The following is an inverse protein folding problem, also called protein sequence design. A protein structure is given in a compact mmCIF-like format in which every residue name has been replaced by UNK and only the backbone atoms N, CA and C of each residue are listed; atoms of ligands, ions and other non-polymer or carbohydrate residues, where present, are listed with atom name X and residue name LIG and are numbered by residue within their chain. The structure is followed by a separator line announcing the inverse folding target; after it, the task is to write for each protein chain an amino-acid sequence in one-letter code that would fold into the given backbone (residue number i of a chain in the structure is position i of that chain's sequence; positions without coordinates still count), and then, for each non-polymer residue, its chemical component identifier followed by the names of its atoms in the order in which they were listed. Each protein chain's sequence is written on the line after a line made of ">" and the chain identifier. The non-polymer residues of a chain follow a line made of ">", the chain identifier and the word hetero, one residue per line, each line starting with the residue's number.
data_IF_824377524867
#
_entry.id   IF_824377524867
#
_cell.length_a   1.000
_cell.length_b   1.000
_cell.length_c   1.000
_cell.angle_alpha   90.00
_cell.angle_beta   90.00
_cell.angle_gamma   90.00
#
_symmetry.space_group_name_H-M   'P 1'
#
loop_
_entity.id
_entity.type
_entity.pdbx_description
1 polymer ?
#
# COMPACT_ATOMS: atom_id res chain seq x y z
N UNK A 1 -42.16 35.34 20.63
CA UNK A 1 -41.35 34.80 19.75
C UNK A 1 -40.32 34.91 19.21
N UNK A 2 -39.76 36.08 20.41
CA UNK A 2 -38.25 36.48 20.05
C UNK A 2 -37.29 35.57 21.19
N UNK A 3 -37.69 34.82 22.08
CA UNK A 3 -37.01 34.34 22.99
C UNK A 3 -36.68 32.95 22.57
N UNK A 4 -37.67 32.42 21.94
CA UNK A 4 -37.57 31.12 21.44
C UNK A 4 -36.47 30.64 20.03
N UNK A 5 -36.46 32.04 19.28
CA UNK A 5 -35.47 32.51 18.10
C UNK A 5 -33.86 32.47 18.94
N UNK A 6 -33.81 33.18 20.16
CA UNK A 6 -32.54 33.33 20.91
C UNK A 6 -32.19 32.10 21.29
N UNK A 7 -33.16 31.73 21.87
CA UNK A 7 -32.54 29.63 22.27
C UNK A 7 -32.44 28.56 21.38
N UNK A 8 -32.83 28.97 20.06
CA UNK A 8 -32.47 27.84 18.88
C UNK A 8 -31.14 28.62 18.47
N UNK A 9 -30.37 29.93 18.58
CA UNK A 9 -29.53 30.60 17.89
C UNK A 9 -28.04 30.20 18.85
N UNK A 10 -28.56 30.18 20.22
CA UNK A 10 -27.52 30.16 21.51
C UNK A 10 -27.50 28.83 21.29
N UNK A 11 -27.98 27.40 21.30
CA UNK A 11 -27.92 26.02 21.21
C UNK A 11 -26.90 25.85 20.05
N UNK A 12 -27.75 26.54 18.90
CA UNK A 12 -26.82 26.34 17.54
C UNK A 12 -25.43 26.83 17.78
N UNK A 13 -25.09 27.57 18.33
CA UNK A 13 -23.57 28.54 18.53
C UNK A 13 -23.06 27.47 19.52
N UNK A 14 -23.46 27.18 20.70
CA UNK A 14 -22.91 26.66 21.51
C UNK A 14 -22.68 25.00 20.43
N UNK A 15 -23.16 24.58 19.83
CA UNK A 15 -23.14 23.47 19.43
C UNK A 15 -21.86 23.82 18.65
N UNK A 16 -21.99 24.94 17.41
CA UNK A 16 -20.65 25.02 16.87
C UNK A 16 -19.88 25.45 17.63
N UNK A 17 -19.42 26.08 18.76
CA UNK A 17 -18.23 25.97 19.63
C UNK A 17 -17.85 24.98 19.86
N UNK A 18 -18.71 24.18 20.51
CA UNK A 18 -18.22 22.60 21.02
C UNK A 18 -17.50 21.67 19.87
N UNK A 19 -18.28 21.81 18.65
CA UNK A 19 -17.51 21.31 17.88
C UNK A 19 -16.18 22.06 16.94
N UNK A 20 -15.95 23.37 17.26
CA UNK A 20 -14.55 24.13 17.50
C UNK A 20 -14.01 23.32 18.18
N UNK A 21 -14.36 23.56 19.49
CA UNK A 21 -13.01 23.19 20.77
C UNK A 21 -13.22 22.16 21.04
N UNK A 22 -13.78 21.00 20.85
CA UNK A 22 -13.67 20.00 20.50
C UNK A 22 -12.54 19.20 20.08
N UNK A 23 -12.22 20.18 18.75
CA UNK A 23 -10.85 19.71 18.03
C UNK A 23 -9.99 19.61 18.54
N UNK A 24 -9.76 20.75 20.11
CA UNK A 24 -8.26 20.87 20.94
C UNK A 24 -8.31 19.84 21.69
N UNK A 25 -8.59 18.75 21.68
CA UNK A 25 -8.04 17.46 22.01
C UNK A 25 -6.80 17.37 21.94
N UNK A 26 -5.73 17.16 22.96
CA UNK A 26 -4.51 17.08 22.61
C UNK A 26 -4.46 16.29 21.55
N UNK A 27 -3.61 16.43 20.80
CA UNK A 27 -3.23 15.53 19.58
C UNK A 27 -2.81 14.54 20.21
N UNK A 28 -1.42 14.90 20.77
CA UNK A 28 -0.41 13.85 21.68
C UNK A 28 -1.24 13.21 22.70
N UNK A 29 -2.36 13.34 22.94
CA UNK A 29 -3.35 11.93 24.09
C UNK A 29 -4.13 10.85 23.18
N UNK A 30 -3.97 11.60 21.88
CA UNK A 30 -4.70 10.65 20.98
C UNK A 30 -3.98 9.40 20.35
N UNK A 31 -2.63 9.79 20.26
CA UNK A 31 -1.42 8.96 19.46
C UNK A 31 -1.35 7.61 19.80
N UNK A 32 -1.49 6.93 21.63
CA UNK A 32 -1.91 6.12 21.81
C UNK A 32 -3.01 5.04 21.39
N UNK A 33 -3.78 5.69 21.73
CA UNK A 33 -5.45 5.17 21.46
C UNK A 33 -4.98 5.23 19.83
N UNK A 34 -4.69 6.04 19.17
CA UNK A 34 -4.69 5.55 17.57
C UNK A 34 -3.86 4.26 17.41
N UNK A 35 -2.31 3.67 17.66
CA UNK A 35 -1.79 2.63 17.66
C UNK A 35 -2.29 1.75 18.31
N UNK A 36 -2.76 1.70 19.62
CA UNK A 36 -2.98 0.62 20.32
C UNK A 36 -4.68 0.17 20.33
N UNK A 37 -5.31 0.84 19.76
CA UNK A 37 -6.69 0.26 18.79
C UNK A 37 -7.10 0.58 17.94
N UNK A 38 -7.23 2.18 17.51
CA UNK A 38 -8.06 2.50 15.71
C UNK A 38 -7.21 1.57 14.90
N UNK A 39 -6.09 1.51 14.35
CA UNK A 39 -4.80 1.10 13.64
C UNK A 39 -5.57 -0.36 13.67
N UNK A 40 -4.68 -1.51 14.76
CA UNK A 40 -5.63 -2.47 14.98
C UNK A 40 -6.70 -2.80 14.76
N UNK A 41 -8.01 -2.27 14.78
CA UNK A 41 -9.40 -2.06 14.45
C UNK A 41 -9.79 -1.52 13.14
N UNK A 42 -9.03 -1.01 12.01
CA UNK A 42 -8.81 -0.91 10.82
C UNK A 42 -8.16 -1.83 10.25
N UNK A 43 -7.31 -2.34 10.37
CA UNK A 43 -6.34 -3.45 9.91
C UNK A 43 -7.12 -4.56 9.74
N UNK A 44 -7.66 -4.84 10.99
CA UNK A 44 -8.79 -6.29 11.17
C UNK A 44 -10.35 -5.93 10.40
N UNK A 45 -10.48 -5.03 10.67
CA UNK A 45 -11.60 -4.54 8.92
C UNK A 45 -11.67 -5.13 7.68
N UNK A 46 -10.70 -4.66 7.46
CA UNK A 46 -9.62 -5.05 6.00
C UNK A 46 -8.98 -6.06 5.66
N UNK A 47 -8.89 -6.92 7.20
CA UNK A 47 -7.68 -8.09 6.53
C UNK A 47 -8.15 -9.32 5.76
N UNK A 48 -9.47 -9.72 5.13
CA UNK A 48 -9.75 -10.10 4.21
C UNK A 48 -9.34 -9.79 2.78
N UNK A 49 -9.60 -8.51 2.54
CA UNK A 49 -9.56 -7.97 1.34
C UNK A 49 -7.75 -7.87 1.29
N UNK A 50 -7.07 -7.11 2.16
CA UNK A 50 -6.17 -7.26 2.13
C UNK A 50 -5.16 -8.91 2.05
N UNK A 51 -6.09 -10.28 2.08
CA UNK A 51 -5.37 -11.23 1.96
C UNK A 51 -5.95 -11.40 0.79
N UNK A 52 -6.71 -11.15 0.23
CA UNK A 52 -7.17 -11.54 -1.26
C UNK A 52 -5.95 -10.18 -2.71
N UNK A 53 -6.00 -9.10 -2.10
CA UNK A 53 -4.70 -8.35 -2.21
C UNK A 53 -3.17 -9.44 -2.48
N UNK A 54 -3.09 -9.48 -1.84
CA UNK A 54 -1.82 -10.57 -1.29
C UNK A 54 -2.01 -11.51 -2.43
N UNK A 55 -3.13 -12.44 -2.18
CA UNK A 55 -2.86 -13.58 -2.98
C UNK A 55 -2.84 -13.29 -4.73
N UNK A 56 -3.45 -11.95 -4.93
CA UNK A 56 -3.86 -11.75 -6.46
C UNK A 56 -2.28 -11.22 -6.61
N UNK A 57 -1.58 -10.42 -6.13
CA UNK A 57 -0.21 -9.92 -6.42
C UNK A 57 0.68 -11.08 -6.80
N UNK A 58 0.25 -12.29 -5.45
CA UNK A 58 1.44 -13.18 -5.73
C UNK A 58 0.67 -14.36 -6.79
N UNK A 59 -0.18 -14.64 -7.30
CA UNK A 59 -0.43 -14.73 -8.59
C UNK A 59 -0.04 -14.41 -10.05
N UNK A 60 -0.26 -13.14 -9.64
CA UNK A 60 -0.06 -12.38 -10.75
C UNK A 60 1.35 -12.04 -10.86
N UNK A 61 2.13 -12.55 -10.12
CA UNK A 61 3.72 -12.47 -9.73
C UNK A 61 4.37 -13.35 -10.37
N UNK A 62 3.77 -14.71 -9.88
CA UNK A 62 3.96 -16.24 -10.24
C UNK A 62 3.62 -16.09 -11.94
N UNK A 63 2.68 -15.34 -12.41
CA UNK A 63 2.20 -15.83 -13.94
C UNK A 63 3.38 -14.84 -14.68
N UNK A 64 3.46 -13.80 -14.39
CA UNK A 64 4.96 -12.90 -15.15
C UNK A 64 6.25 -13.97 -15.08
N UNK A 65 6.61 -14.09 -13.96
CA UNK A 65 8.29 -15.15 -13.50
C UNK A 65 7.87 -16.16 -14.58
N UNK A 66 7.07 -16.63 -14.63
CA UNK A 66 6.40 -18.56 -15.17
C UNK A 66 6.68 -17.84 -16.60
N UNK A 67 5.93 -16.95 -17.16
CA UNK A 67 5.68 -16.38 -18.79
C UNK A 67 7.10 -16.28 -19.06
N UNK A 68 8.03 -15.07 -18.07
CA UNK A 68 8.82 -14.51 -19.04
C UNK A 68 10.38 -15.93 -18.92
N UNK A 69 10.29 -16.84 -17.69
CA UNK A 69 11.22 -18.02 -17.86
C UNK A 69 11.02 -18.52 -19.21
N UNK A 70 9.32 -19.02 -19.18
CA UNK A 70 9.04 -19.52 -20.70
C UNK A 70 9.14 -19.33 -22.38
N UNK A 71 9.38 -17.78 -21.68
CA UNK A 71 9.65 -17.24 -23.22
C UNK A 71 10.37 -16.38 -23.32
N UNK A 72 11.91 -16.73 -23.56
CA UNK A 72 13.19 -15.66 -23.40
C UNK A 72 13.36 -14.60 -24.06
N UNK A 73 12.47 -14.58 -24.85
CA UNK A 73 12.27 -12.94 -25.81
C UNK A 73 11.25 -12.09 -25.05
N UNK A 74 10.96 -12.37 -24.11
CA UNK A 74 10.71 -11.61 -23.03
C UNK A 74 11.29 -10.56 -22.37
N UNK A 75 12.28 -11.63 -21.46
CA UNK A 75 13.40 -10.85 -21.13
C UNK A 75 14.27 -9.91 -22.39
N UNK A 76 14.81 -10.52 -23.05
CA UNK A 76 15.53 -9.98 -24.41
C UNK A 76 14.68 -9.12 -24.75
N UNK A 77 13.44 -8.88 -24.73
CA UNK A 77 13.15 -7.56 -25.05
C UNK A 77 13.36 -5.98 -24.13
N UNK A 78 13.06 -6.87 -22.90
CA UNK A 78 13.18 -5.82 -21.75
C UNK A 78 14.89 -5.45 -21.76
N UNK A 79 15.75 -6.58 -21.56
CA UNK A 79 16.85 -5.71 -21.09
C UNK A 79 18.25 -6.87 -22.04
N UNK A 80 18.83 -6.09 -22.38
CA UNK A 80 19.99 -6.86 -22.81
C UNK A 80 20.67 -7.99 -21.76
N UNK A 81 21.45 -9.16 -22.56
CA UNK A 81 22.02 -9.85 -21.35
C UNK A 81 22.93 -9.57 -20.30
N UNK A 82 23.69 -8.31 -21.05
CA UNK A 82 24.91 -7.92 -20.02
C UNK A 82 23.95 -7.35 -18.48
N UNK A 83 22.96 -6.68 -19.14
CA UNK A 83 21.77 -5.75 -18.20
C UNK A 83 21.09 -6.55 -16.99
N UNK A 84 20.95 -8.05 -17.72
CA UNK A 84 20.13 -8.77 -16.68
C UNK A 84 21.42 -9.84 -15.83
N UNK A 85 22.42 -10.08 -16.58
CA UNK A 85 23.62 -10.29 -15.99
C UNK A 85 23.74 -9.50 -14.56
N UNK A 86 24.29 -8.32 -15.14
CA UNK A 86 24.54 -6.84 -14.02
C UNK A 86 23.55 -7.20 -12.62
N UNK A 87 21.98 -7.26 -13.11
CA UNK A 87 21.29 -7.35 -12.11
C UNK A 87 21.37 -8.41 -11.53
N UNK A 88 20.87 -9.63 -12.03
CA UNK A 88 21.17 -11.06 -11.06
C UNK A 88 22.48 -10.90 -10.15
N UNK A 89 23.67 -10.59 -10.99
CA UNK A 89 25.04 -10.80 -10.29
C UNK A 89 25.21 -9.96 -9.01
N UNK A 90 25.10 -8.65 -9.45
CA UNK A 90 25.59 -7.28 -8.54
C UNK A 90 24.46 -6.53 -7.64
N UNK A 91 23.41 -5.59 -9.06
CA UNK A 91 23.02 -4.92 -8.66
C UNK A 91 21.60 -5.39 -7.51
N UNK A 92 21.19 -6.29 -7.78
CA UNK A 92 20.24 -7.14 -7.12
C UNK A 92 20.43 -7.91 -5.34
N UNK A 93 22.13 -8.10 -5.82
CA UNK A 93 23.15 -8.24 -4.16
C UNK A 93 22.77 -6.99 -3.67
N UNK A 94 23.72 -6.22 -4.41
CA UNK A 94 24.32 -4.80 -3.65
C UNK A 94 23.21 -3.40 -3.31
N UNK A 95 21.94 -3.80 -3.35
CA UNK A 95 20.71 -3.74 -3.32
C UNK A 95 20.46 -3.97 -1.79
N UNK A 96 20.46 -4.98 -1.68
CA UNK A 96 20.63 -5.54 -0.29
C UNK A 96 21.41 -5.74 0.49
N UNK A 97 22.30 -5.49 0.48
CA UNK A 97 23.95 -5.61 0.94
C UNK A 97 25.02 -4.60 1.57
N UNK A 98 24.85 -3.53 -0.04
CA UNK A 98 25.90 -2.85 -0.08
C UNK A 98 25.40 -1.00 1.11
N UNK A 99 24.31 -1.07 1.69
CA UNK A 99 24.19 -0.22 2.16
C UNK A 99 24.44 -0.42 3.53
N UNK A 100 24.61 1.24 4.43
CA UNK A 100 24.45 0.72 5.84
C UNK A 100 23.06 0.43 6.32
N UNK A 101 22.88 -0.53 7.09
CA UNK A 101 21.78 -0.85 7.83
C UNK A 101 20.78 0.33 7.65
N UNK A 102 20.87 1.38 8.05
CA UNK A 102 19.85 2.57 8.22
C UNK A 102 19.59 3.18 6.78
N UNK A 103 20.62 3.18 5.89
CA UNK A 103 20.29 4.42 4.41
C UNK A 103 19.83 3.31 3.61
N UNK A 104 20.08 1.88 3.97
CA UNK A 104 19.14 0.86 3.10
C UNK A 104 17.70 0.63 3.34
N UNK A 105 17.11 1.01 4.63
CA UNK A 105 15.76 0.93 5.46
C UNK A 105 15.22 2.28 4.81
N UNK A 106 16.03 3.06 4.73
CA UNK A 106 15.35 4.77 4.28
C UNK A 106 15.32 4.70 2.81
N UNK A 107 16.02 4.24 2.14
CA UNK A 107 15.77 3.63 0.83
C UNK A 107 14.01 3.05 0.44
N UNK A 108 14.65 2.06 0.68
CA UNK A 108 12.98 0.72 0.71
C UNK A 108 12.29 1.36 1.42
N UNK A 109 12.26 1.81 2.74
CA UNK A 109 10.84 2.37 3.31
C UNK A 109 10.35 4.03 2.41
N UNK A 110 11.29 4.24 1.75
CA UNK A 110 11.20 5.82 1.15
C UNK A 110 9.93 5.25 -0.55
N UNK A 111 10.43 4.28 -1.05
CA UNK A 111 10.20 3.78 -2.37
C UNK A 111 8.50 2.74 -1.71
N UNK A 112 8.68 1.85 -0.90
CA UNK A 112 7.52 1.45 -0.61
C UNK A 112 6.01 2.06 0.33
N UNK A 113 6.67 3.11 1.11
CA UNK A 113 5.72 4.66 1.41
C UNK A 113 5.13 5.37 0.16
N UNK A 114 6.16 5.00 -0.83
CA UNK A 114 5.37 6.28 -2.21
C UNK A 114 4.37 5.24 -2.82
N UNK A 115 4.77 3.99 -3.14
CA UNK A 115 3.94 2.77 -3.57
C UNK A 115 2.54 3.19 -2.44
N UNK A 116 2.59 2.93 -1.12
CA UNK A 116 1.43 2.60 -0.32
C UNK A 116 0.48 4.20 -0.33
N UNK A 117 1.27 5.36 -0.45
CA UNK A 117 0.18 6.64 -0.81
C UNK A 117 0.03 6.84 -1.87
N UNK A 118 0.54 6.52 -3.36
CA UNK A 118 -0.19 6.25 -4.26
C UNK A 118 -1.44 5.30 -4.75
N UNK A 119 -1.54 3.90 -3.90
CA UNK A 119 -2.67 3.48 -3.96
C UNK A 119 -3.46 3.77 -2.96
N UNK A 120 -3.61 4.38 -2.23
CA UNK A 120 -4.35 4.94 -1.18
C UNK A 120 -4.43 6.52 -2.02
N UNK A 121 -4.06 7.36 -2.43
CA UNK A 121 -4.39 8.45 -2.59
C UNK A 121 -4.98 8.63 -3.96
N UNK A 122 -4.53 8.01 -5.07
CA UNK A 122 -5.71 7.59 -6.22
C UNK A 122 -6.18 6.57 -5.83
N UNK A 123 -6.47 5.93 -5.09
CA UNK A 123 -7.61 5.11 -4.56
C UNK A 123 -9.32 5.63 -5.35
N UNK A 124 -9.22 7.04 -4.85
CA UNK A 124 -10.92 7.06 -5.30
C UNK A 124 -11.00 7.06 -6.72
N UNK A 125 -9.79 7.65 -7.41
CA UNK A 125 -9.65 7.10 -9.04
C UNK A 125 -10.38 5.72 -9.29
N UNK A 126 -10.00 4.59 -8.94
CA UNK A 126 -10.18 2.89 -9.12
C UNK A 126 -9.51 2.36 -9.68
N UNK A 127 -9.15 3.09 -10.77
CA UNK A 127 -8.51 2.42 -11.76
C UNK A 127 -6.67 1.99 -11.40
N UNK A 128 -6.12 3.09 -10.46
CA UNK A 128 -5.06 3.74 -10.55
C UNK A 128 -4.40 2.69 -9.29
N UNK A 129 -5.27 2.39 -8.44
CA UNK A 129 -5.30 0.91 -7.26
C UNK A 129 -4.64 0.08 -8.15
N UNK A 130 -5.54 -0.99 -8.66
CA UNK A 130 -5.57 -2.34 -9.41
C UNK A 130 -3.70 -1.86 -10.39
N UNK A 131 -3.68 -0.58 -10.60
CA UNK A 131 -2.40 -0.70 -11.86
C UNK A 131 -1.06 -0.55 -10.70
N UNK A 132 -0.81 0.34 -9.68
CA UNK A 132 -0.06 -0.39 -8.85
C UNK A 132 0.38 -1.21 -8.80
N UNK A 133 -0.28 -2.03 -7.79
CA UNK A 133 -0.44 -3.20 -7.53
C UNK A 133 -0.18 -3.94 -8.78
N UNK A 134 -0.46 -3.78 -9.99
CA UNK A 134 -0.04 -4.79 -10.90
C UNK A 134 1.81 -4.41 -11.05
N UNK A 135 1.66 -3.18 -11.22
CA UNK A 135 2.95 -2.99 -11.62
C UNK A 135 4.15 -3.66 -10.53
N UNK A 136 3.99 -3.71 -9.45
CA UNK A 136 4.31 -4.19 -8.17
C UNK A 136 4.54 -5.57 -8.79
N UNK A 137 3.75 -6.39 -9.33
CA UNK A 137 3.37 -7.89 -9.11
C UNK A 137 4.28 -8.05 -10.34
N UNK A 138 4.59 -7.45 -11.41
CA UNK A 138 5.24 -7.14 -12.33
C UNK A 138 7.02 -7.61 -12.52
N UNK A 139 7.23 -6.42 -11.45
CA UNK A 139 8.70 -6.36 -11.33
C UNK A 139 8.79 -6.97 -10.16
N UNK A 140 8.20 -7.91 -9.30
CA UNK A 140 8.41 -8.93 -8.34
C UNK A 140 8.66 -10.02 -9.39
N UNK A 141 7.36 -10.59 -10.31
CA UNK A 141 7.93 -11.33 -11.09
C UNK A 141 8.84 -11.79 -12.55
N UNK A 142 9.02 -10.23 -12.91
CA UNK A 142 10.31 -10.32 -13.43
C UNK A 142 11.86 -10.10 -13.13
N UNK A 143 11.60 -9.83 -11.69
CA UNK A 143 12.98 -10.07 -11.14
C UNK A 143 13.32 -11.26 -10.69
N UNK A 144 12.48 -12.44 -10.22
CA UNK A 144 11.86 -13.87 -10.26
C UNK A 144 12.73 -14.21 -11.05
N UNK A 145 12.00 -13.98 -12.31
CA UNK A 145 12.87 -14.50 -14.01
C UNK A 145 14.21 -14.06 -13.85
N UNK A 146 14.78 -12.93 -13.61
CA UNK A 146 15.94 -13.27 -14.17
C UNK A 146 16.84 -13.64 -13.35
N UNK A 147 16.42 -13.78 -11.90
CA UNK A 147 17.07 -14.43 -11.46
C UNK A 147 17.55 -15.73 -11.23
N UNK A 148 16.28 -16.58 -11.73
CA UNK A 148 16.19 -17.61 -12.25
C UNK A 148 17.28 -17.78 -13.44
N UNK A 149 17.18 -17.28 -14.35
CA UNK A 149 17.90 -17.40 -15.63
C UNK A 149 19.39 -17.46 -15.49
N UNK A 150 19.58 -16.63 -14.13
CA UNK A 150 21.50 -17.22 -14.24
C UNK A 150 21.95 -17.72 -12.53
N UNK A 151 20.91 -18.22 -12.04
CA UNK A 151 20.90 -19.70 -10.71
C UNK A 151 20.78 -19.24 -9.55
N UNK A 152 20.28 -17.93 -9.03
CA UNK A 152 20.19 -17.09 -8.46
C UNK A 152 18.94 -17.00 -7.54
N UNK A 153 17.76 -17.52 -7.61
CA UNK A 153 16.33 -17.68 -6.94
C UNK A 153 16.34 -18.10 -5.81
N UNK A 154 17.54 -18.70 -5.36
CA UNK A 154 17.64 -18.90 -3.72
C UNK A 154 17.86 -17.85 -3.27
N UNK A 155 18.87 -16.59 -3.66
CA UNK A 155 19.34 -15.55 -3.27
C UNK A 155 17.81 -14.64 -3.25
N UNK A 156 17.38 -14.70 -4.54
CA UNK A 156 16.00 -14.02 -4.83
C UNK A 156 14.95 -14.05 -3.30
N UNK A 157 14.75 -15.32 -2.87
CA UNK A 157 13.92 -15.52 -1.51
C UNK A 157 14.82 -15.34 -0.54
N UNK A 158 16.24 -15.49 -0.40
CA UNK A 158 16.80 -14.96 0.94
C UNK A 158 16.78 -13.84 1.22
N UNK A 159 16.58 -13.15 0.16
CA UNK A 159 17.05 -11.21 0.03
C UNK A 159 15.22 -10.48 0.81
N UNK A 160 14.62 -11.61 -0.03
CA UNK A 160 12.92 -10.66 -0.30
C UNK A 160 12.04 -11.24 0.89
N UNK A 161 12.77 -12.80 1.35
CA UNK A 161 11.97 -13.15 2.55
C UNK A 161 11.85 -12.38 3.85
N UNK A 162 13.31 -11.85 4.48
CA UNK A 162 13.16 -11.00 5.76
C UNK A 162 12.30 -9.32 5.31
N UNK A 163 12.95 -9.10 4.03
CA UNK A 163 12.96 -7.50 4.52
C UNK A 163 11.21 -7.34 4.00
N UNK A 164 10.70 -8.37 2.38
CA UNK A 164 9.65 -8.01 1.57
C UNK A 164 8.65 -8.29 2.42
N UNK A 165 8.13 -9.03 3.22
CA UNK A 165 7.06 -9.85 4.54
C UNK A 165 6.40 -8.60 4.68
N UNK A 166 7.01 -7.06 5.94
CA UNK A 166 6.45 -6.04 6.35
C UNK A 166 6.17 -5.63 4.79
N UNK A 167 7.21 -5.09 4.10
CA UNK A 167 7.02 -4.30 3.06
C UNK A 167 5.68 -4.46 1.94
N UNK A 168 5.75 -5.55 1.91
CA UNK A 168 4.92 -6.04 0.95
C UNK A 168 3.12 -6.14 1.59
N UNK A 169 3.28 -6.55 3.14
CA UNK A 169 2.51 -6.41 3.87
C UNK A 169 1.56 -4.83 3.72
N UNK A 170 2.45 -4.30 3.81
CA UNK A 170 2.61 -2.96 3.86
C UNK A 170 1.41 -1.95 2.53
N UNK A 171 1.85 -2.84 1.44
CA UNK A 171 1.16 -2.48 0.25
C UNK A 171 0.37 -3.20 -0.32
N UNK A 172 0.15 -4.44 0.26
CA UNK A 172 -1.23 -5.00 0.88
C UNK A 172 -2.09 -3.89 1.46
N UNK A 173 -2.50 -3.94 2.61
CA UNK A 173 -3.18 -3.04 3.12
C UNK A 173 -3.13 -1.73 2.25
N UNK A 174 -2.24 -1.20 2.30
CA UNK A 174 -2.34 0.19 1.29
C UNK A 174 -3.11 -0.33 0.21
N UNK A 175 -2.99 -1.11 -1.06
CA UNK A 175 -4.19 -1.23 -1.99
C UNK A 175 -5.11 -1.75 -1.37
N UNK A 176 -5.51 -2.81 -0.28
CA UNK A 176 -6.86 -2.81 0.44
C UNK A 176 -7.48 -1.82 0.92
N UNK A 177 -7.08 -0.72 1.63
CA UNK A 177 -7.24 0.29 1.28
C UNK A 177 -7.87 1.16 0.38
N UNK A 178 -7.04 1.76 -0.78
CA UNK A 178 -7.51 2.33 -1.81
C UNK A 178 -8.76 1.76 -2.72
N UNK A 179 -8.70 0.06 -2.77
CA UNK A 179 -9.57 -0.29 -3.00
C UNK A 179 -11.13 -0.22 -2.26
N UNK A 180 -10.95 -0.48 -0.72
CA UNK A 180 -12.19 -0.02 -0.17
C UNK A 180 -12.79 1.38 -0.06
N UNK A 181 -11.81 2.36 -0.83
CA UNK A 181 -11.93 3.90 -1.17
C UNK A 181 -12.93 3.87 -1.88
N UNK A 182 -12.35 3.41 -2.41
CA UNK A 182 -12.98 3.58 -4.42
C UNK A 182 -14.47 2.65 -3.88
N UNK A 183 -14.78 1.80 -3.47
CA UNK A 183 -15.77 1.34 -3.37
C UNK A 183 -17.06 2.05 -2.45
N UNK A 184 -16.51 3.02 -1.42
CA UNK A 184 -17.24 3.24 -0.51
C UNK A 184 -17.53 4.90 -1.15
N UNK A 185 -16.82 4.94 -2.44
CA UNK A 185 -17.09 6.34 -3.34
C UNK A 185 -18.04 5.90 -4.30
N UNK A 186 -18.12 4.69 -4.95
CA UNK A 186 -19.27 4.63 -6.30
C UNK A 186 -20.17 3.74 -5.28
N UNK A 187 -20.48 3.09 -4.02
CA UNK A 187 -21.52 2.34 -3.36
C UNK A 187 -21.49 2.60 -2.23
N UNK A 188 -22.05 4.03 -1.76
CA UNK A 188 -22.07 4.95 -0.20
C UNK A 188 -23.34 3.56 0.17
N UNK A 189 -24.37 3.69 -0.07
CA UNK A 189 -25.36 2.32 0.44
C UNK A 189 -26.36 3.32 0.61
N UNK A 190 -26.76 3.58 1.78
CA UNK A 190 -27.64 4.74 2.29
C UNK A 190 -27.13 5.50 3.14
N UNK A 191 -25.76 5.83 2.73
CA UNK A 191 -24.51 6.80 3.51
C UNK A 191 -24.86 8.34 2.79
N UNK A 192 -23.99 9.11 2.77
CA UNK A 192 -23.53 9.96 1.97
C UNK A 192 -22.47 9.96 1.46
N UNK A 193 -21.77 9.94 0.16
CA UNK A 193 -20.34 9.66 -0.05
C UNK A 193 -19.25 10.15 1.22
N UNK A 194 -19.21 11.38 1.84
CA UNK A 194 -18.48 12.01 2.63
C UNK A 194 -18.43 10.94 3.82
N UNK A 195 -19.92 10.58 4.53
CA UNK A 195 -19.97 9.76 5.61
C UNK A 195 -19.18 8.23 5.45
N UNK A 196 -19.77 7.82 4.28
CA UNK A 196 -18.96 6.35 3.64
C UNK A 196 -17.51 6.53 3.96
N UNK A 197 -16.92 7.38 3.16
CA UNK A 197 -15.36 7.51 3.36
C UNK A 197 -15.21 7.73 4.51
N UNK A 198 -15.73 8.50 5.39
CA UNK A 198 -15.25 8.78 7.15
C UNK A 198 -15.16 7.11 7.67
N UNK A 199 -15.80 5.71 7.42
CA UNK A 199 -15.91 4.98 8.22
C UNK A 199 -14.86 3.96 7.46
#
# INVERSE_FOLDING_TARGET
>A
GESAQGDRLSLSLSRARLRFTGASANVLSQIPKFFAAQLPAALYSIRWLTLAVALATFVVAFIYAWWAISNPAVLAGLLTPEERRQFAEEDFIAYYSNYSGSSFTAQVWTNNAWVAAQAIGLGILGVFTPAVLLSNAQNLGLSAAIMSEFGHLDQFFLYIAPHGQLELYSIFVAGAAGLRIFWAWIAPGTRTRAQSLAH
#
